data_IF_277652936849
#
_entry.id   IF_277652936849
#
_cell.length_a   1.000
_cell.length_b   1.000
_cell.length_c   1.000
_cell.angle_alpha   90.00
_cell.angle_beta   90.00
_cell.angle_gamma   90.00
#
_symmetry.space_group_name_H-M   'P 1'
#
loop_
_entity.id
_entity.type
_entity.pdbx_description
1 polymer ?
#
# COMPACT_ATOMS: atom_id res chain seq x y z
N UNK A 1 35.18 5.98 2.35
CA UNK A 1 35.97 5.50 1.36
C UNK A 1 35.59 3.68 1.77
N UNK A 2 35.79 3.46 3.01
CA UNK A 2 35.06 2.20 3.85
C UNK A 2 33.66 2.09 3.68
N UNK A 3 32.76 2.72 3.61
CA UNK A 3 31.49 2.58 2.73
C UNK A 3 31.34 1.71 1.47
N UNK A 4 31.98 2.46 0.63
CA UNK A 4 31.92 2.29 -0.74
C UNK A 4 32.39 1.15 -0.95
N UNK A 5 33.50 0.29 -0.43
CA UNK A 5 33.71 -0.97 -0.40
C UNK A 5 33.17 -1.98 -0.26
N UNK A 6 32.38 -1.45 0.70
CA UNK A 6 31.31 -2.48 1.69
C UNK A 6 29.84 -2.68 1.06
N UNK A 7 29.48 -1.50 -0.19
CA UNK A 7 28.76 -1.60 -1.15
C UNK A 7 28.95 -2.38 -2.32
N UNK A 8 30.11 -1.92 -2.38
CA UNK A 8 30.72 -2.85 -4.04
C UNK A 8 30.80 -4.40 -3.52
N UNK A 9 31.47 -4.18 -2.19
CA UNK A 9 31.24 -5.80 -2.42
C UNK A 9 30.42 -6.54 -1.86
N UNK A 10 29.04 -5.66 -1.44
CA UNK A 10 27.61 -6.45 -1.22
C UNK A 10 27.01 -6.90 -2.42
N UNK A 11 27.73 -5.77 -3.98
CA UNK A 11 27.11 -5.80 -5.09
C UNK A 11 27.38 -7.09 -5.75
N UNK A 12 29.05 -7.44 -5.18
CA UNK A 12 29.88 -8.20 -5.99
C UNK A 12 29.23 -9.88 -5.22
N UNK A 13 29.20 -10.06 -4.30
CA UNK A 13 28.73 -11.09 -3.47
C UNK A 13 27.33 -11.56 -4.45
N UNK A 14 26.36 -10.91 -4.38
CA UNK A 14 25.31 -11.24 -5.01
C UNK A 14 25.07 -12.02 -6.47
N UNK A 15 26.30 -11.82 -7.38
CA UNK A 15 26.27 -12.48 -8.40
C UNK A 15 27.22 -13.56 -8.45
N UNK A 16 27.98 -13.88 -7.07
CA UNK A 16 28.50 -14.79 -7.02
C UNK A 16 27.72 -16.19 -6.71
N UNK A 17 28.45 -17.47 -7.25
CA UNK A 17 27.79 -18.93 -7.43
C UNK A 17 27.45 -18.95 -5.73
N UNK A 18 26.46 -19.87 -5.61
CA UNK A 18 25.90 -20.12 -3.88
C UNK A 18 26.21 -21.68 -4.00
N UNK A 19 26.39 -22.71 -2.91
CA UNK A 19 26.10 -23.60 -2.83
C UNK A 19 24.68 -23.51 -2.77
N UNK A 20 23.63 -24.87 -3.54
CA UNK A 20 22.77 -25.24 -3.67
C UNK A 20 21.99 -26.42 -3.01
N UNK A 21 21.52 -26.75 -1.15
CA UNK A 21 21.71 -28.01 -0.92
C UNK A 21 20.90 -28.70 -1.12
N UNK A 22 19.83 -28.31 -1.82
CA UNK A 22 18.62 -29.14 -2.59
C UNK A 22 18.78 -29.85 -3.95
N UNK A 23 20.08 -29.19 -3.95
CA UNK A 23 20.51 -29.58 -5.73
C UNK A 23 21.92 -30.41 -4.97
N UNK A 24 22.48 -30.57 -3.99
CA UNK A 24 23.87 -31.13 -3.41
C UNK A 24 25.35 -30.43 -4.41
N UNK A 25 25.06 -29.56 -5.25
CA UNK A 25 26.11 -28.64 -6.41
C UNK A 25 25.95 -27.09 -6.10
N UNK A 26 27.21 -26.45 -6.64
CA UNK A 26 27.46 -25.15 -6.44
C UNK A 26 26.35 -24.34 -7.73
N UNK A 27 25.91 -23.42 -7.89
CA UNK A 27 25.59 -23.27 -8.88
C UNK A 27 26.42 -22.60 -10.30
N UNK A 28 25.86 -22.58 -11.19
CA UNK A 28 26.71 -21.89 -12.39
C UNK A 28 27.07 -20.36 -12.65
N UNK A 29 27.81 -19.70 -13.02
CA UNK A 29 27.87 -18.57 -13.43
C UNK A 29 26.52 -17.98 -13.72
N UNK A 30 25.50 -18.78 -14.44
CA UNK A 30 24.88 -18.19 -15.49
C UNK A 30 23.11 -18.57 -14.18
N UNK A 31 23.61 -19.39 -13.78
CA UNK A 31 22.32 -19.37 -12.52
C UNK A 31 22.47 -18.19 -11.73
N UNK A 32 23.84 -18.17 -11.07
CA UNK A 32 24.34 -17.11 -10.34
C UNK A 32 23.86 -15.45 -10.34
N UNK A 33 23.96 -15.33 -12.06
CA UNK A 33 23.56 -14.32 -12.45
C UNK A 33 22.29 -13.78 -12.85
N UNK A 34 21.40 -14.84 -13.38
CA UNK A 34 19.61 -15.07 -13.18
C UNK A 34 19.05 -14.53 -11.34
N UNK A 35 19.72 -15.24 -10.89
CA UNK A 35 19.53 -15.34 -9.20
C UNK A 35 19.73 -13.41 -8.66
N UNK A 36 20.42 -12.93 -9.06
CA UNK A 36 20.71 -11.47 -8.43
C UNK A 36 19.94 -10.87 -9.47
N UNK A 37 19.46 -10.70 -10.75
CA UNK A 37 18.78 -9.78 -11.85
C UNK A 37 17.55 -10.00 -10.71
N UNK A 38 16.85 -11.16 -10.63
CA UNK A 38 15.43 -11.32 -9.91
C UNK A 38 15.16 -10.98 -8.73
N UNK A 39 16.31 -10.98 -8.04
CA UNK A 39 16.52 -10.65 -7.04
C UNK A 39 16.37 -8.61 -7.01
N UNK A 40 17.55 -7.97 -8.15
CA UNK A 40 17.37 -6.59 -8.82
C UNK A 40 16.14 -6.21 -8.52
N UNK A 41 15.64 -6.88 -9.71
CA UNK A 41 14.34 -6.58 -10.06
C UNK A 41 13.09 -6.69 -8.98
N UNK A 42 12.82 -7.45 -8.29
CA UNK A 42 11.85 -8.29 -7.19
C UNK A 42 12.39 -6.66 -6.08
N UNK A 43 13.37 -6.00 -6.09
CA UNK A 43 13.68 -5.11 -5.08
C UNK A 43 13.61 -3.92 -5.47
N UNK A 44 13.51 -3.72 -7.06
CA UNK A 44 12.92 -2.39 -7.91
C UNK A 44 11.34 -2.40 -7.63
N UNK A 45 10.92 -3.77 -7.98
CA UNK A 45 9.40 -3.62 -7.70
C UNK A 45 8.47 -3.36 -6.24
N UNK A 46 9.02 -3.86 -5.82
CA UNK A 46 8.94 -3.36 -3.92
C UNK A 46 9.54 -1.59 -3.60
N UNK A 47 10.57 -1.42 -4.55
CA UNK A 47 10.78 0.12 -3.95
C UNK A 47 9.70 0.91 -4.73
N UNK A 48 9.46 0.65 -6.01
CA UNK A 48 8.45 1.17 -6.90
C UNK A 48 6.66 1.18 -5.95
N UNK A 49 6.59 0.19 -5.77
CA UNK A 49 4.92 -0.35 -4.81
C UNK A 49 4.99 0.71 -3.78
N UNK A 50 6.31 0.61 -2.90
CA UNK A 50 6.63 1.54 -1.01
C UNK A 50 6.72 2.74 -1.55
N UNK A 51 7.01 3.60 -2.65
CA UNK A 51 7.12 4.95 -3.06
C UNK A 51 5.57 5.49 -3.98
N UNK A 52 4.83 4.48 -4.65
CA UNK A 52 3.48 4.58 -4.45
C UNK A 52 2.28 4.33 -3.38
N UNK A 53 2.81 3.23 -2.42
CA UNK A 53 1.73 3.93 -1.47
C UNK A 53 2.09 5.21 -0.16
N UNK A 54 3.88 5.61 -0.35
CA UNK A 54 4.14 6.69 0.32
C UNK A 54 3.13 8.01 -0.13
N UNK A 55 3.42 8.22 -1.91
CA UNK A 55 2.44 8.94 -2.28
C UNK A 55 0.66 8.93 -2.35
N UNK A 56 0.30 7.73 -2.34
CA UNK A 56 -1.16 8.22 -1.98
C UNK A 56 -1.38 8.60 -0.21
N UNK A 57 -0.33 8.02 0.51
CA UNK A 57 -0.02 8.56 1.97
C UNK A 57 -0.74 9.50 1.96
N UNK A 58 0.50 10.05 1.19
CA UNK A 58 1.27 12.01 1.67
C UNK A 58 -0.26 12.48 0.98
N UNK A 59 -0.34 12.54 -0.22
CA UNK A 59 -1.70 12.63 -0.82
C UNK A 59 -3.11 13.23 0.13
N UNK A 60 -3.19 11.75 0.47
CA UNK A 60 -4.53 11.60 1.54
C UNK A 60 -4.55 12.63 2.71
N UNK A 61 -3.27 12.78 3.15
CA UNK A 61 -2.90 13.43 4.95
C UNK A 61 -3.02 14.83 4.06
N UNK A 62 -2.69 15.29 2.88
CA UNK A 62 -2.52 16.89 2.67
C UNK A 62 -4.06 17.17 2.41
N UNK A 63 -4.75 16.06 1.57
CA UNK A 63 -6.14 16.29 1.60
C UNK A 63 -7.03 16.45 2.51
N UNK A 64 -6.95 16.00 3.87
CA UNK A 64 -7.48 15.82 4.75
C UNK A 64 -7.11 16.53 5.61
N UNK A 65 -5.81 17.39 5.49
CA UNK A 65 -5.58 18.52 6.39
C UNK A 65 -6.11 19.88 5.81
N UNK A 66 -6.17 20.05 4.49
CA UNK A 66 -6.76 21.37 4.17
C UNK A 66 -7.66 20.72 3.56
N UNK A 67 -8.80 20.10 3.75
CA UNK A 67 -10.35 20.18 4.08
C UNK A 67 -10.78 21.03 5.12
N UNK A 68 -9.82 20.27 6.35
CA UNK A 68 -10.27 20.58 7.61
C UNK A 68 -10.11 22.01 7.78
N UNK A 69 -8.89 22.57 7.05
CA UNK A 69 -8.61 24.34 7.04
C UNK A 69 -9.80 25.19 6.28
N UNK A 70 -10.31 24.84 5.17
CA UNK A 70 -10.96 25.16 4.37
C UNK A 70 -12.29 25.14 5.05
N UNK A 71 -12.92 23.93 5.70
CA UNK A 71 -14.22 23.92 6.74
C UNK A 71 -14.13 25.04 7.85
N UNK A 72 -12.93 24.97 8.46
CA UNK A 72 -12.82 25.68 9.69
C UNK A 72 -12.99 27.13 9.45
N UNK A 73 -12.20 27.48 7.43
CA UNK A 73 -12.29 29.25 7.13
C UNK A 73 -14.19 29.43 6.95
N UNK A 74 -14.55 28.58 6.25
CA UNK A 74 -15.66 28.43 6.11
C UNK A 74 -17.29 29.04 7.05
N UNK A 75 -16.48 28.12 8.28
CA UNK A 75 -17.15 28.50 9.60
C UNK A 75 -18.15 27.81 10.18
N UNK A 76 -19.20 27.29 9.47
CA UNK A 76 -20.57 26.13 8.72
C UNK A 76 -20.71 25.01 8.46
N UNK A 77 -19.09 24.05 8.74
CA UNK A 77 -19.13 22.66 8.74
C UNK A 77 -19.66 21.76 9.55
N UNK A 78 -20.42 21.29 9.68
CA UNK A 78 -20.94 20.49 10.78
C UNK A 78 -19.66 18.70 10.44
N UNK A 79 -19.29 18.77 9.62
CA UNK A 79 -18.32 17.42 9.04
C UNK A 79 -16.72 17.51 9.71
N UNK A 80 -16.21 18.69 10.39
CA UNK A 80 -15.41 18.86 10.94
C UNK A 80 -14.87 17.56 11.51
N UNK A 81 -15.39 17.34 12.53
CA UNK A 81 -15.07 15.93 13.50
C UNK A 81 -15.21 14.75 12.85
N UNK A 82 -15.59 14.46 11.41
CA UNK A 82 -15.48 13.04 10.60
C UNK A 82 -14.16 13.50 9.35
N UNK A 83 -13.90 15.06 9.39
CA UNK A 83 -12.28 15.02 8.51
C UNK A 83 -11.73 14.89 9.83
N UNK A 84 -11.41 15.10 10.27
CA UNK A 84 -10.64 15.01 11.90
C UNK A 84 -10.48 13.15 11.62
N UNK A 85 -11.44 12.39 12.39
CA UNK A 85 -11.27 11.19 12.16
C UNK A 85 -11.22 10.35 11.07
N UNK A 86 -11.20 11.01 9.81
CA UNK A 86 -10.44 10.19 8.57
C UNK A 86 -9.00 10.33 8.48
N UNK A 87 -8.43 11.59 9.10
CA UNK A 87 -7.01 12.11 9.33
C UNK A 87 -6.52 11.13 10.45
N UNK A 88 -7.35 10.70 11.59
CA UNK A 88 -6.45 9.96 12.25
C UNK A 88 -6.93 8.23 11.64
N UNK A 89 -7.58 8.01 10.87
CA UNK A 89 -7.31 6.69 10.50
C UNK A 89 -5.59 6.74 9.28
N UNK A 90 -6.29 7.38 8.43
CA UNK A 90 -4.92 8.07 7.21
C UNK A 90 -3.90 7.50 8.35
N UNK A 91 -3.44 8.74 9.08
CA UNK A 91 -2.43 8.75 10.08
C UNK A 91 -1.86 7.29 11.04
N UNK A 92 -2.81 6.28 11.85
CA UNK A 92 -2.61 5.18 11.97
C UNK A 92 -2.32 4.02 10.88
N UNK A 93 -3.02 4.32 9.69
CA UNK A 93 -3.14 2.90 8.66
C UNK A 93 -1.50 3.11 7.92
N UNK A 94 -1.20 4.25 8.20
CA UNK A 94 0.16 4.72 7.12
C UNK A 94 0.37 4.03 5.96
N UNK A 95 1.38 3.82 5.35
CA UNK A 95 2.11 3.28 4.27
C UNK A 95 1.35 1.78 4.31
N UNK A 96 0.99 0.94 5.04
CA UNK A 96 0.75 -0.48 4.98
C UNK A 96 -0.28 -0.26 4.55
N UNK A 97 -1.29 0.75 5.19
CA UNK A 97 -2.78 0.84 5.21
C UNK A 97 -2.82 1.27 3.43
N UNK A 98 -1.93 1.44 3.14
CA UNK A 98 -2.18 2.59 1.70
C UNK A 98 -2.44 0.63 0.38
N UNK A 99 -3.02 0.56 -0.78
CA UNK A 99 -3.39 -0.11 -1.62
C UNK A 99 -2.23 0.23 -2.86
N UNK A 100 -1.20 -0.68 -2.99
CA UNK A 100 -0.36 -0.53 -3.91
C UNK A 100 -1.14 -1.35 -5.36
N UNK A 101 -0.96 -0.67 -6.45
CA UNK A 101 -0.55 -1.14 -7.94
C UNK A 101 1.04 -2.24 -7.72
N UNK A 102 1.33 -3.06 -8.52
CA UNK A 102 2.29 -3.55 -9.19
C UNK A 102 2.20 -3.56 -10.45
N UNK A 103 3.25 -2.95 -11.32
CA UNK A 103 2.79 -2.94 -12.76
C UNK A 103 3.52 -4.45 -13.64
N UNK A 104 2.95 -4.32 -14.54
CA UNK A 104 3.11 -5.99 -14.99
C UNK A 104 3.23 -5.89 -16.77
N UNK A 105 4.18 -5.91 -17.15
CA UNK A 105 4.04 -5.68 -18.70
C UNK A 105 4.11 -7.38 -19.16
N UNK A 106 2.60 -7.21 -20.08
CA UNK A 106 2.17 -8.18 -20.54
C UNK A 106 2.09 -8.27 -21.98
N UNK A 107 2.64 -9.17 -22.87
CA UNK A 107 2.62 -8.93 -24.28
C UNK A 107 1.04 -9.82 -24.06
N UNK A 108 0.36 -9.09 -25.33
CA UNK A 108 -1.04 -9.36 -26.21
C UNK A 108 -1.00 -8.97 -27.44
N UNK A 109 -1.08 -9.90 -28.41
CA UNK A 109 -1.02 -9.97 -29.43
C UNK A 109 -0.03 -9.41 -30.56
N UNK A 110 1.83 -9.67 -28.89
CA UNK A 110 3.21 -8.87 -29.93
C UNK A 110 3.20 -8.02 -29.55
N UNK A 111 2.05 -7.13 -29.19
CA UNK A 111 2.43 -5.76 -28.03
C UNK A 111 2.39 -5.58 -26.64
N UNK A 112 3.44 -4.84 -26.38
CA UNK A 112 3.68 -5.17 -24.78
C UNK A 112 2.73 -3.87 -24.10
N UNK A 113 1.86 -4.34 -23.29
CA UNK A 113 0.41 -3.31 -22.71
C UNK A 113 1.22 -3.80 -21.02
N UNK A 114 1.04 -2.66 -20.22
CA UNK A 114 1.46 -2.39 -19.06
C UNK A 114 0.14 -2.45 -18.17
N UNK A 115 -0.04 -4.07 -17.44
CA UNK A 115 -1.07 -3.84 -16.68
C UNK A 115 -0.88 -3.37 -15.50
N UNK A 116 -1.39 -3.35 -14.60
CA UNK A 116 -1.52 -3.11 -12.99
C UNK A 116 -2.64 -4.31 -12.22
N UNK A 117 -1.31 -4.68 -11.49
CA UNK A 117 -1.80 -5.78 -10.44
C UNK A 117 -2.10 -4.91 -9.23
N UNK A 118 -3.41 -4.50 -8.35
CA UNK A 118 -4.08 -4.00 -7.08
C UNK A 118 -3.26 -5.39 -6.19
N UNK A 119 -2.81 -5.26 -5.21
CA UNK A 119 -2.49 -5.96 -4.21
C UNK A 119 -3.80 -5.03 -2.92
N UNK A 120 -4.18 -6.26 -2.22
CA UNK A 120 -5.98 -6.09 -1.82
C UNK A 120 -5.71 -6.01 -0.42
N UNK A 121 -6.04 -4.67 0.48
CA UNK A 121 -5.43 -5.10 2.16
C UNK A 121 -6.66 -5.85 2.62
N UNK A 122 -6.75 -7.25 2.54
CA UNK A 122 -8.08 -8.02 3.08
C UNK A 122 -8.12 -7.75 4.38
N UNK A 123 -6.99 -7.57 5.40
CA UNK A 123 -7.18 -7.33 6.60
C UNK A 123 -7.68 -6.32 6.85
N UNK A 124 -7.91 -5.44 6.25
CA UNK A 124 -8.20 -3.42 6.63
C UNK A 124 -9.60 -3.76 6.89
N UNK A 125 -10.46 -3.47 7.80
CA UNK A 125 -11.81 -2.59 7.89
C UNK A 125 -12.29 -2.68 6.64
N UNK A 126 -13.98 -3.07 5.96
CA UNK A 126 -14.23 -3.05 4.63
C UNK A 126 -14.79 -1.69 4.07
N UNK A 127 -15.11 -0.91 5.74
CA UNK A 127 -15.77 0.62 4.99
C UNK A 127 -14.59 1.78 5.20
N UNK A 128 -13.71 1.11 5.72
CA UNK A 128 -11.96 2.08 5.56
C UNK A 128 -11.91 2.47 3.64
N UNK A 129 -12.02 1.16 3.13
CA UNK A 129 -11.80 1.61 1.56
C UNK A 129 -13.04 2.71 0.61
N UNK A 130 -14.16 2.90 1.41
CA UNK A 130 -15.24 3.80 1.47
C UNK A 130 -14.86 5.37 1.41
N UNK A 131 -14.04 4.98 2.78
CA UNK A 131 -13.34 5.98 3.17
C UNK A 131 -12.01 7.04 2.16
N UNK A 132 -11.63 5.94 2.47
CA UNK A 132 -9.98 6.47 1.32
C UNK A 132 -10.68 6.43 -0.16
N UNK A 133 -11.61 6.07 -0.46
CA UNK A 133 -12.29 6.55 -2.08
C UNK A 133 -12.93 8.03 -2.13
N UNK A 134 -13.26 8.07 -0.77
CA UNK A 134 -14.11 9.39 -0.79
C UNK A 134 -13.17 10.67 -0.43
N UNK A 135 -11.67 10.33 0.45
CA UNK A 135 -11.16 11.46 -0.16
C UNK A 135 -9.67 11.33 -1.38
N UNK A 136 -9.98 10.16 -1.95
CA UNK A 136 -9.32 9.75 -3.21
C UNK A 136 -9.81 11.28 -4.18
N UNK A 137 -11.46 10.94 -3.92
CA UNK A 137 -12.13 12.07 -4.90
C UNK A 137 -11.75 13.35 -4.49
N UNK A 138 -12.08 13.92 -3.42
CA UNK A 138 -11.65 14.83 -2.86
C UNK A 138 -10.09 15.51 -3.73
N UNK A 139 -8.92 14.75 -3.27
CA UNK A 139 -7.97 14.82 -3.67
C UNK A 139 -7.70 14.93 -5.78
N UNK A 140 -8.72 14.23 -6.20
CA UNK A 140 -8.93 14.84 -7.69
C UNK A 140 -9.22 15.93 -8.17
N UNK A 141 -9.87 16.23 -7.03
CA UNK A 141 -10.49 17.67 -7.23
C UNK A 141 -10.00 19.03 -6.55
N UNK A 142 -9.26 18.75 -5.94
CA UNK A 142 -7.60 19.31 -5.48
C UNK A 142 -6.68 19.86 -6.72
N UNK A 143 -6.59 18.75 -7.31
CA UNK A 143 -5.89 18.38 -8.34
C UNK A 143 -6.05 18.97 -9.67
N UNK A 144 -7.68 18.71 -9.90
CA UNK A 144 -8.24 19.42 -11.05
C UNK A 144 -6.93 20.32 -12.08
N UNK A 145 -6.35 21.20 -11.08
CA UNK A 145 -6.14 22.41 -11.92
C UNK A 145 -4.99 22.16 -12.01
N UNK A 146 -4.38 20.85 -11.85
CA UNK A 146 -2.52 20.46 -11.82
C UNK A 146 -2.57 19.53 -12.90
N UNK A 147 -1.57 20.14 -14.52
CA UNK A 147 -1.64 19.44 -15.40
C UNK A 147 -1.01 18.26 -14.84
N UNK A 148 -1.22 17.09 -14.76
CA UNK A 148 -0.85 15.75 -14.72
C UNK A 148 -1.07 14.78 -16.14
N UNK A 149 0.10 13.79 -16.50
CA UNK A 149 -0.22 12.89 -17.26
C UNK A 149 -1.76 11.95 -17.23
N UNK A 150 -2.01 11.87 -18.53
CA UNK A 150 -3.14 11.26 -18.66
C UNK A 150 -3.03 9.62 -18.23
N UNK A 151 -4.48 9.34 -17.72
CA UNK A 151 -4.29 8.23 -16.99
C UNK A 151 -4.11 7.05 -17.64
N UNK A 152 -3.31 6.54 -17.65
CA UNK A 152 -3.16 5.06 -18.12
C UNK A 152 -4.40 3.47 -18.02
N UNK A 153 -4.56 3.45 -18.82
CA UNK A 153 -5.96 2.45 -18.92
C UNK A 153 -5.35 1.48 -17.63
N UNK A 154 -6.46 1.12 -16.89
CA UNK A 154 -6.27 0.17 -15.92
C UNK A 154 -7.31 -0.80 -15.57
N UNK A 155 -6.89 -2.00 -16.29
CA UNK A 155 -6.96 -3.54 -16.80
C UNK A 155 -7.03 -4.24 -15.11
N UNK A 156 -8.62 -4.30 -14.13
CA UNK A 156 -8.39 -5.32 -13.10
C UNK A 156 -8.65 -6.83 -14.04
N UNK A 157 -7.39 -7.40 -13.27
CA UNK A 157 -7.35 -8.88 -13.91
C UNK A 157 -8.18 -9.58 -13.40
N UNK A 158 -9.36 -10.49 -13.59
CA UNK A 158 -10.06 -11.48 -13.27
C UNK A 158 -9.69 -12.96 -13.03
N UNK A 159 -8.58 -12.50 -13.87
CA UNK A 159 -7.91 -14.48 -13.83
C UNK A 159 -6.71 -14.83 -12.95
N UNK A 160 -6.22 -13.46 -11.84
CA UNK A 160 -5.17 -13.81 -10.95
C UNK A 160 -5.73 -13.36 -9.55
N UNK A 161 -5.88 -13.42 -8.60
CA UNK A 161 -6.16 -13.20 -7.59
C UNK A 161 -5.04 -11.92 -7.04
N UNK A 162 -6.18 -11.05 -6.56
CA UNK A 162 -4.88 -9.94 -5.86
C UNK A 162 -4.31 -10.78 -4.96
N UNK A 163 -2.60 -10.21 -4.70
CA UNK A 163 -1.64 -9.88 -3.92
C UNK A 163 -2.38 -9.59 -2.41
N UNK A 164 -2.46 -10.17 -1.62
CA UNK A 164 -2.71 -9.99 -0.26
C UNK A 164 -1.66 -8.84 0.38
N UNK A 165 -2.27 -7.28 0.91
CA UNK A 165 -0.65 -6.96 1.37
C UNK A 165 -0.90 -7.28 3.01
N UNK A 166 0.56 -6.63 3.51
CA UNK A 166 0.58 -7.78 4.75
C UNK A 166 -0.23 -7.10 5.54
N UNK A 167 -0.95 -7.59 7.20
CA UNK A 167 -1.12 -6.92 8.04
C UNK A 167 -0.41 -5.82 8.81
N UNK A 168 -0.09 -4.42 9.23
CA UNK A 168 0.35 -4.08 10.13
C UNK A 168 0.52 -4.79 11.52
N UNK A 169 1.30 -4.44 12.33
CA UNK A 169 1.70 -4.82 13.78
C UNK A 169 0.87 -2.94 14.52
N UNK A 170 0.17 -3.99 15.87
CA UNK A 170 -0.03 -2.54 16.83
C UNK A 170 -1.44 -1.50 16.65
N UNK A 171 -2.35 -1.64 15.41
CA UNK A 171 -3.45 -0.90 15.10
C UNK A 171 -4.32 -1.65 15.61
N UNK A 172 -5.53 -0.46 16.36
CA UNK A 172 -6.34 -0.48 17.05
C UNK A 172 -6.88 -1.54 16.34
N UNK A 173 -8.10 -2.45 16.96
CA UNK A 173 -8.72 -3.80 16.96
C UNK A 173 -9.87 -3.13 15.80
N UNK A 174 -10.47 -2.19 15.92
CA UNK A 174 -11.63 -1.64 14.95
C UNK A 174 -10.72 -1.46 13.41
N UNK A 175 -9.91 -1.19 13.10
CA UNK A 175 -9.24 -1.11 11.95
C UNK A 175 -8.67 -2.43 11.07
N UNK A 176 -9.06 -3.67 11.75
CA UNK A 176 -9.04 -5.05 11.05
C UNK A 176 -10.35 -5.59 10.98
N UNK A 177 -10.37 -5.72 9.78
CA UNK A 177 -11.60 -7.06 9.53
C UNK A 177 -11.95 -7.71 10.58
N UNK A 178 -13.28 -8.09 10.72
CA UNK A 178 -13.04 -9.21 12.05
C UNK A 178 -13.03 -9.93 10.81
N UNK A 179 -13.86 -10.53 10.24
CA UNK A 179 -14.01 -11.63 9.26
C UNK A 179 -12.68 -12.45 8.96
N UNK A 180 -12.22 -11.91 8.73
CA UNK A 180 -10.60 -11.73 8.30
C UNK A 180 -9.73 -12.11 9.60
N UNK A 181 -9.61 -11.63 10.61
CA UNK A 181 -9.34 -12.13 11.90
C UNK A 181 -9.71 -12.74 12.54
N UNK A 182 -10.80 -13.65 12.42
CA UNK A 182 -11.95 -14.99 12.56
C UNK A 182 -10.70 -15.97 11.95
N UNK A 183 -10.65 -15.59 11.10
CA UNK A 183 -10.05 -16.83 9.60
C UNK A 183 -8.64 -16.86 9.78
N UNK A 184 -8.21 -16.28 10.90
CA UNK A 184 -6.47 -16.11 11.04
C UNK A 184 -6.59 -17.54 12.39
N UNK A 185 -5.23 -17.91 12.17
CA UNK A 185 -5.02 -18.75 13.42
C UNK A 185 -4.61 -17.62 14.72
N UNK A 186 -4.60 -18.56 16.34
CA UNK A 186 -4.68 -17.31 17.38
C UNK A 186 -2.95 -16.77 17.33
N UNK A 187 -1.98 -18.04 17.01
CA UNK A 187 -0.68 -17.50 16.92
C UNK A 187 -0.51 -16.42 16.17
N UNK A 188 -0.97 -16.17 15.23
CA UNK A 188 -0.57 -15.13 13.82
C UNK A 188 -1.54 -14.08 14.68
N UNK A 189 -2.67 -13.64 15.25
CA UNK A 189 -3.30 -13.04 15.96
C UNK A 189 -2.79 -11.98 16.87
N UNK A 190 -1.90 -13.10 17.25
CA UNK A 190 -0.72 -12.39 18.34
C UNK A 190 0.28 -11.96 18.13
N UNK A 191 1.04 -12.29 17.00
CA UNK A 191 2.34 -11.54 16.40
C UNK A 191 1.70 -9.78 16.05
N UNK A 192 -0.01 -9.28 15.46
CA UNK A 192 -0.33 -8.45 15.07
C UNK A 192 -0.17 -7.51 16.35
N UNK A 193 0.06 -8.05 17.87
CA UNK A 193 0.28 -6.90 18.85
C UNK A 193 -0.94 -6.13 18.57
N UNK A 194 -2.51 -6.25 18.18
CA UNK A 194 -3.90 -6.09 18.26
C UNK A 194 -3.40 -4.58 19.55
N UNK A 195 -3.32 -3.75 19.22
CA UNK A 195 -3.65 -2.61 20.37
C UNK A 195 -5.07 -2.06 20.81
N UNK A 196 -4.65 -2.05 22.53
CA UNK A 196 -5.96 -1.99 23.19
C UNK A 196 -6.67 -0.93 23.58
N UNK A 197 -6.23 0.05 22.84
CA UNK A 197 -6.65 1.14 22.58
C UNK A 197 -8.23 1.42 21.97
N UNK A 198 -9.14 2.00 22.78
CA UNK A 198 -10.48 1.82 22.34
C UNK A 198 -10.58 3.22 21.36
N UNK A 199 -10.39 2.64 19.97
CA UNK A 199 -10.69 3.35 18.51
C UNK A 199 -11.96 3.34 17.96
N UNK A 200 -13.29 4.05 17.74
CA UNK A 200 -13.91 4.26 16.99
C UNK A 200 -13.55 4.72 15.85
N UNK A 201 -13.92 3.97 14.97
CA UNK A 201 -13.94 4.37 12.99
C UNK A 201 -15.20 5.38 13.05
N UNK A 202 -15.89 5.44 13.22
CA UNK A 202 -16.63 7.01 13.55
C UNK A 202 -17.34 7.01 14.66
N UNK A 203 -17.28 8.55 15.00
CA UNK A 203 -18.27 8.90 16.31
C UNK A 203 -19.67 9.67 15.85
N UNK A 204 -20.82 8.90 16.27
CA UNK A 204 -22.37 9.35 15.66
C UNK A 204 -22.25 10.21 15.04
N UNK A 205 -21.67 11.34 14.28
CA UNK A 205 -22.44 12.34 13.84
C UNK A 205 -23.53 11.85 12.67
N UNK A 206 -25.01 11.48 13.10
CA UNK A 206 -26.21 11.65 12.42
C UNK A 206 -26.22 12.53 11.20
N UNK A 207 -26.42 11.20 10.37
CA UNK A 207 -27.10 12.14 9.06
C UNK A 207 -26.36 13.17 7.77
N UNK A 208 -26.02 12.59 6.92
CA UNK A 208 -25.63 13.59 5.73
C UNK A 208 -24.04 13.37 5.28
N UNK A 209 -23.22 12.30 5.47
CA UNK A 209 -22.31 11.82 3.97
C UNK A 209 -23.22 11.44 3.18
N UNK A 210 -23.88 11.97 2.22
CA UNK A 210 -24.26 11.15 0.95
C UNK A 210 -22.91 10.42 0.47
N UNK A 211 -22.92 9.19 1.15
CA UNK A 211 -21.98 8.43 -0.23
C UNK A 211 -22.46 7.90 -0.66
#
# INVERSE_FOLDING_TARGET
>A
MKDKLKDWRGGWNKFQPKYQPAAGRIETKAEAHARALQKLNQHQLEMRSLASKDRKLDDRRETAALTIEVKIAEGTALDIKTWERIADVIQRLGVAGMSSEDEADVTVDGGKVRLYKIKLCLWREPSIANILGFVDAQTLLRKANQPGPKPAPRIRNAGHGPGVAPAPRGLPRSLYNNEWLKAQTPAFVETLQISKEAFELFVAATDRMNL
#
